data_IF_743861488456
#
_entry.id   IF_743861488456
#
_cell.length_a   1.000
_cell.length_b   1.000
_cell.length_c   1.000
_cell.angle_alpha   90.00
_cell.angle_beta   90.00
_cell.angle_gamma   90.00
#
_symmetry.space_group_name_H-M   'P 1'
#
loop_
_entity.id
_entity.type
_entity.pdbx_description
1 polymer ?
#
# COMPACT_ATOMS: atom_id res chain seq x y z
N UNK A 1 -43.22 30.84 -22.63
CA UNK A 1 -44.24 29.78 -23.53
C UNK A 1 -43.77 29.25 -24.71
N UNK A 2 -42.01 29.12 -24.75
CA UNK A 2 -41.30 28.70 -25.43
C UNK A 2 -40.58 26.90 -24.89
N UNK A 3 -40.25 26.68 -23.74
CA UNK A 3 -39.71 25.24 -23.10
C UNK A 3 -40.70 24.30 -23.14
N UNK A 4 -41.99 24.45 -22.52
CA UNK A 4 -43.11 23.67 -22.79
C UNK A 4 -43.03 22.98 -24.05
N UNK A 5 -43.29 24.02 -25.36
CA UNK A 5 -42.97 23.03 -26.79
C UNK A 5 -42.47 22.08 -26.74
N UNK A 6 -41.05 22.52 -26.30
CA UNK A 6 -40.01 22.05 -27.21
C UNK A 6 -39.79 20.66 -26.36
N UNK A 7 -40.01 21.01 -24.71
CA UNK A 7 -39.93 19.64 -24.34
C UNK A 7 -41.59 18.35 -24.74
N UNK A 8 -42.61 19.09 -25.45
CA UNK A 8 -43.34 18.14 -25.84
C UNK A 8 -43.14 17.78 -27.28
N UNK A 9 -42.44 18.67 -28.11
CA UNK A 9 -41.77 18.04 -29.06
C UNK A 9 -40.25 17.09 -28.90
N UNK A 10 -39.77 17.01 -27.83
CA UNK A 10 -38.75 15.99 -27.82
C UNK A 10 -39.24 14.92 -27.12
N UNK A 11 -40.21 14.54 -26.41
CA UNK A 11 -40.66 13.52 -26.19
C UNK A 11 -41.67 12.88 -27.11
N UNK A 12 -42.36 13.88 -28.12
CA UNK A 12 -42.89 13.02 -29.20
C UNK A 12 -41.68 12.37 -30.44
N UNK A 13 -40.77 13.28 -30.34
CA UNK A 13 -39.70 12.72 -31.28
C UNK A 13 -39.20 11.09 -30.59
N UNK A 14 -39.09 11.34 -29.57
CA UNK A 14 -38.54 10.49 -28.51
C UNK A 14 -39.23 8.58 -28.52
N UNK A 15 -40.58 9.21 -28.87
CA UNK A 15 -41.81 8.45 -28.46
C UNK A 15 -41.83 7.78 -30.04
N UNK A 16 -41.48 8.07 -30.94
CA UNK A 16 -41.38 7.62 -32.09
C UNK A 16 -40.57 7.02 -32.71
N UNK A 17 -38.78 7.57 -32.26
CA UNK A 17 -37.50 6.75 -32.49
C UNK A 17 -37.44 5.35 -31.63
N UNK A 18 -37.98 5.69 -30.76
CA UNK A 18 -37.97 4.32 -29.90
C UNK A 18 -38.71 3.15 -30.07
N UNK A 19 -40.25 4.16 -30.83
CA UNK A 19 -41.50 3.02 -30.79
C UNK A 19 -41.97 2.63 -29.49
N UNK A 20 -41.78 4.20 -28.50
CA UNK A 20 -42.29 3.63 -27.15
C UNK A 20 -43.74 4.11 -26.71
N UNK A 21 -44.56 3.94 -25.79
CA UNK A 21 -45.79 4.50 -25.64
C UNK A 21 -45.14 5.78 -24.66
N UNK A 22 -46.25 6.72 -24.28
CA UNK A 22 -46.08 7.64 -23.24
C UNK A 22 -45.88 7.27 -21.88
N UNK A 23 -46.52 6.60 -21.46
CA UNK A 23 -46.26 5.54 -20.04
C UNK A 23 -45.33 5.05 -19.70
N UNK A 24 -44.37 4.37 -21.28
CA UNK A 24 -42.99 3.69 -20.56
C UNK A 24 -42.28 5.11 -20.62
N UNK A 25 -42.61 6.12 -21.44
CA UNK A 25 -41.12 7.08 -21.71
C UNK A 25 -41.91 8.06 -20.18
N UNK A 26 -43.03 7.99 -19.67
CA UNK A 26 -42.88 8.37 -18.27
C UNK A 26 -42.08 7.45 -17.24
N UNK A 27 -42.18 6.57 -17.42
CA UNK A 27 -41.32 5.43 -16.60
C UNK A 27 -39.95 5.40 -16.61
N UNK A 28 -39.40 5.24 -17.83
CA UNK A 28 -38.00 5.15 -18.22
C UNK A 28 -37.58 6.96 -18.01
N UNK A 29 -38.16 8.11 -17.76
CA UNK A 29 -37.26 9.30 -17.64
C UNK A 29 -37.39 9.59 -16.09
N UNK A 30 -39.01 8.77 -14.94
CA UNK A 30 -38.56 8.42 -13.75
C UNK A 30 -37.59 7.37 -13.08
N UNK A 31 -36.79 6.72 -13.92
CA UNK A 31 -36.10 5.85 -13.66
C UNK A 31 -34.44 6.58 -14.27
N UNK A 32 -34.35 7.34 -15.21
CA UNK A 32 -33.20 8.10 -15.22
C UNK A 32 -33.17 9.41 -14.05
N UNK A 33 -34.25 9.53 -14.06
CA UNK A 33 -34.25 10.92 -13.10
C UNK A 33 -33.80 10.27 -11.76
N UNK A 34 -34.10 9.27 -10.94
CA UNK A 34 -33.81 8.28 -10.25
C UNK A 34 -32.35 7.77 -9.80
N UNK A 35 -31.96 7.88 -11.13
CA UNK A 35 -30.28 7.29 -11.31
C UNK A 35 -29.50 8.55 -11.19
N UNK A 36 -29.02 8.75 -9.85
CA UNK A 36 -28.21 9.69 -9.60
C UNK A 36 -27.32 10.01 -10.39
N UNK A 37 -26.45 11.09 -11.70
CA UNK A 37 -25.56 10.90 -12.53
C UNK A 37 -24.43 10.98 -12.06
N UNK A 38 -23.95 9.90 -12.45
CA UNK A 38 -22.63 9.14 -11.79
C UNK A 38 -21.69 10.00 -12.47
N UNK A 39 -20.85 10.68 -11.82
CA UNK A 39 -19.97 11.99 -12.47
C UNK A 39 -18.79 11.07 -12.72
N UNK A 40 -18.67 10.56 -13.97
CA UNK A 40 -17.66 9.95 -14.49
C UNK A 40 -16.22 10.64 -14.15
N UNK A 41 -16.13 11.69 -13.94
CA UNK A 41 -15.21 12.95 -13.44
C UNK A 41 -14.65 13.17 -12.59
N UNK A 42 -15.43 12.38 -11.30
CA UNK A 42 -16.05 11.91 -9.88
C UNK A 42 -14.92 10.82 -9.55
N UNK A 43 -15.47 9.70 -10.20
CA UNK A 43 -14.77 8.41 -10.92
C UNK A 43 -13.56 8.38 -11.32
N UNK A 44 -13.12 8.73 -11.98
CA UNK A 44 -11.77 8.76 -12.10
C UNK A 44 -10.83 9.78 -11.59
N UNK A 45 -10.94 10.55 -10.91
CA UNK A 45 -10.76 11.48 -9.39
C UNK A 45 -10.40 10.75 -8.21
N UNK A 46 -11.54 10.00 -8.03
CA UNK A 46 -11.14 9.02 -7.13
C UNK A 46 -9.72 8.01 -7.22
N UNK A 47 -10.05 7.51 -8.19
CA UNK A 47 -9.44 6.16 -8.71
C UNK A 47 -7.47 6.96 -8.97
N UNK A 48 -7.20 8.08 -9.33
CA UNK A 48 -6.33 8.50 -9.46
C UNK A 48 -5.82 8.72 -8.33
N UNK A 49 -6.67 9.66 -7.24
CA UNK A 49 -6.49 9.74 -5.80
C UNK A 49 -6.02 8.48 -5.16
N UNK A 50 -6.42 7.02 -5.13
CA UNK A 50 -6.48 6.11 -4.59
C UNK A 50 -5.04 5.46 -5.16
N UNK A 51 -4.79 5.86 -6.25
CA UNK A 51 -3.28 5.12 -6.59
C UNK A 51 -2.16 5.96 -6.39
N UNK A 52 -2.35 7.36 -6.83
CA UNK A 52 -0.97 8.67 -5.88
C UNK A 52 -1.07 7.65 -4.46
N UNK A 53 -2.26 7.91 -3.36
CA UNK A 53 -2.34 7.85 -2.14
C UNK A 53 -1.49 6.70 -1.68
N UNK A 54 -1.76 5.23 -2.26
CA UNK A 54 -1.28 4.01 -2.52
C UNK A 54 0.56 3.95 -2.66
N UNK A 55 0.84 4.76 -4.17
CA UNK A 55 2.15 4.96 -4.04
C UNK A 55 3.15 5.68 -3.06
N UNK A 56 2.01 6.96 -2.45
CA UNK A 56 3.01 7.34 -1.89
C UNK A 56 2.94 7.03 -0.32
N UNK A 57 2.51 5.45 0.35
CA UNK A 57 2.21 4.56 1.15
C UNK A 57 3.09 4.29 1.38
N UNK A 58 3.36 3.28 0.05
CA UNK A 58 4.54 2.23 -0.43
C UNK A 58 6.25 3.20 -0.30
N UNK A 59 6.26 4.13 -0.99
CA UNK A 59 7.34 5.06 -0.74
C UNK A 59 7.71 5.46 0.71
N UNK A 60 6.88 6.08 1.35
CA UNK A 60 6.80 6.50 2.58
C UNK A 60 7.37 5.11 3.44
N UNK A 61 7.08 3.90 2.95
CA UNK A 61 7.63 2.73 3.73
C UNK A 61 9.11 2.18 3.33
N UNK A 62 9.45 2.90 2.34
CA UNK A 62 10.48 1.93 1.65
C UNK A 62 11.68 3.41 2.53
N UNK A 63 11.44 4.89 2.38
CA UNK A 63 11.70 5.97 2.92
C UNK A 63 12.79 5.27 4.43
N UNK A 64 10.93 4.54 5.29
CA UNK A 64 11.06 4.32 6.31
C UNK A 64 11.84 3.68 6.99
N UNK A 65 12.24 2.76 5.66
CA UNK A 65 13.08 1.25 6.28
C UNK A 65 14.58 1.28 6.24
N UNK A 66 14.75 2.26 4.89
CA UNK A 66 16.26 3.16 4.61
C UNK A 66 17.04 3.63 5.81
N UNK A 67 16.26 4.54 6.16
CA UNK A 67 16.55 5.25 7.81
C UNK A 67 16.70 4.50 8.75
N UNK A 68 15.85 3.84 8.75
CA UNK A 68 16.12 2.88 10.28
C UNK A 68 17.41 1.80 9.76
N UNK A 69 17.47 1.15 8.75
CA UNK A 69 18.52 -0.05 8.41
C UNK A 69 20.02 1.54 8.46
N UNK A 70 20.11 2.46 7.78
CA UNK A 70 21.23 3.22 7.89
C UNK A 70 21.70 3.85 9.80
N UNK A 71 20.65 4.01 10.17
CA UNK A 71 20.61 4.00 11.85
C UNK A 71 21.55 2.61 12.49
N UNK A 72 20.60 1.84 11.87
CA UNK A 72 21.17 0.76 12.61
C UNK A 72 22.83 0.55 12.13
N UNK A 73 22.85 0.77 11.10
CA UNK A 73 23.92 0.21 10.25
C UNK A 73 25.66 1.27 10.88
N UNK A 74 24.74 2.43 11.61
CA UNK A 74 25.63 3.48 12.12
C UNK A 74 26.04 3.05 13.54
N UNK A 75 25.39 1.92 13.88
CA UNK A 75 25.41 2.01 15.43
C UNK A 75 26.33 0.79 15.80
N UNK A 76 26.56 -0.05 14.92
CA UNK A 76 26.89 -1.27 14.52
C UNK A 76 28.49 -0.86 14.01
N UNK A 77 28.51 -0.14 13.50
CA UNK A 77 29.80 0.50 13.04
C UNK A 77 30.53 1.10 14.39
N UNK A 78 29.86 1.71 14.99
CA UNK A 78 30.17 2.23 16.10
C UNK A 78 30.48 1.68 17.60
N UNK A 79 29.62 0.44 17.41
CA UNK A 79 29.96 -0.75 18.71
C UNK A 79 31.48 -1.09 18.06
N UNK A 80 31.50 -1.67 16.57
CA UNK A 80 32.87 -2.37 16.19
C UNK A 80 34.18 -1.64 16.53
N UNK A 81 33.66 0.27 16.42
CA UNK A 81 34.98 0.53 16.63
C UNK A 81 35.41 1.22 17.92
N UNK A 82 34.28 1.40 18.89
CA UNK A 82 35.00 1.78 20.10
C UNK A 82 34.59 1.15 20.90
N UNK A 83 33.47 0.03 21.28
CA UNK A 83 32.87 -0.65 22.31
C UNK A 83 33.78 -2.29 22.83
N UNK A 84 34.37 -2.21 21.04
CA UNK A 84 35.31 -3.55 21.05
C UNK A 84 36.55 -3.33 21.79
N UNK A 85 37.34 -2.38 21.42
CA UNK A 85 38.40 -1.79 22.19
C UNK A 85 38.50 -1.28 23.58
N UNK A 86 37.28 -1.57 24.33
CA UNK A 86 36.99 -1.72 26.06
C UNK A 86 36.55 -2.59 26.07
N UNK A 87 35.83 -3.47 25.56
CA UNK A 87 35.80 -4.71 25.67
C UNK A 87 37.01 -5.68 26.48
N UNK A 88 38.47 -5.33 26.00
CA UNK A 88 39.43 -5.65 26.22
C UNK A 88 39.56 -5.30 28.11
N UNK A 89 38.95 -4.22 28.27
CA UNK A 89 39.10 -3.59 29.30
C UNK A 89 38.25 -4.10 30.65
N UNK A 90 36.89 -4.16 30.09
CA UNK A 90 35.86 -4.59 30.76
C UNK A 90 35.21 -5.88 30.55
N UNK A 91 35.72 -7.14 30.55
CA UNK A 91 34.75 -8.05 29.79
C UNK A 91 33.28 -8.28 30.04
N UNK A 92 33.12 -7.68 31.17
CA UNK A 92 31.58 -7.58 31.43
C UNK A 92 30.63 -6.94 30.56
N UNK A 93 31.34 -6.39 30.13
CA UNK A 93 30.13 -5.42 28.87
C UNK A 93 29.81 -6.16 27.70
N UNK A 94 30.76 -7.24 27.51
CA UNK A 94 29.94 -8.13 26.37
C UNK A 94 28.41 -8.54 26.63
N UNK A 95 27.30 -8.65 27.39
CA UNK A 95 26.39 -8.98 27.65
C UNK A 95 25.49 -7.57 27.10
N UNK A 96 25.62 -6.69 27.37
CA UNK A 96 24.43 -5.57 26.74
C UNK A 96 25.25 -5.28 25.19
N UNK A 97 26.81 -4.92 24.73
CA UNK A 97 26.80 -5.31 23.29
C UNK A 97 26.40 -6.53 22.41
N UNK A 98 26.68 -7.56 22.90
CA UNK A 98 25.54 -8.86 21.84
C UNK A 98 24.39 -8.47 22.11
N UNK A 99 23.30 -7.94 23.02
CA UNK A 99 22.51 -7.72 22.52
C UNK A 99 21.89 -6.46 22.40
N UNK A 100 23.02 -5.53 21.97
CA UNK A 100 22.35 -4.30 20.85
C UNK A 100 22.96 -5.00 19.42
N UNK A 101 23.78 -5.78 19.23
CA UNK A 101 23.96 -6.31 17.50
C UNK A 101 22.90 -7.17 17.35
N UNK A 102 22.52 -8.06 18.58
CA UNK A 102 21.25 -9.20 18.30
C UNK A 102 20.31 -8.38 17.83
N UNK A 103 19.78 -7.75 18.32
CA UNK A 103 18.59 -6.94 18.24
C UNK A 103 18.56 -5.54 16.89
N UNK A 104 19.83 -5.27 17.04
CA UNK A 104 19.91 -4.33 15.92
C UNK A 104 19.51 -5.23 14.27
N UNK A 105 20.38 -6.41 14.29
CA UNK A 105 20.51 -7.05 12.97
C UNK A 105 18.60 -7.90 13.06
N UNK A 106 18.01 -8.50 14.25
CA UNK A 106 16.74 -8.56 13.79
C UNK A 106 15.78 -7.41 13.45
N UNK A 107 16.19 -6.18 13.82
CA UNK A 107 15.48 -4.47 13.33
C UNK A 107 15.70 -4.96 12.10
N UNK A 108 16.74 -4.56 11.65
CA UNK A 108 17.18 -4.48 10.39
C UNK A 108 16.46 -5.82 9.12
N UNK A 109 16.73 -6.88 9.90
CA UNK A 109 15.79 -7.76 9.11
C UNK A 109 14.65 -7.78 8.58
N UNK A 110 13.86 -7.86 9.67
CA UNK A 110 12.00 -6.72 9.38
C UNK A 110 12.51 -5.79 8.39
N UNK A 111 13.12 -4.90 8.63
CA UNK A 111 12.76 -3.30 7.63
C UNK A 111 13.88 -3.76 6.06
N UNK A 112 14.40 -4.67 5.60
CA UNK A 112 14.29 -5.52 4.70
C UNK A 112 13.40 -6.16 4.32
N UNK A 113 13.13 -7.13 4.72
CA UNK A 113 11.74 -7.48 4.47
C UNK A 113 10.40 -6.46 4.04
N UNK A 114 10.10 -5.74 4.87
CA UNK A 114 9.39 -4.79 4.60
C UNK A 114 9.60 -4.09 3.44
N UNK A 115 10.83 -3.78 2.32
CA UNK A 115 10.74 -3.19 1.52
C UNK A 115 10.96 -4.05 0.25
N UNK A 116 10.99 -5.21 0.53
CA UNK A 116 10.79 -6.69 -0.76
C UNK A 116 9.54 -6.29 -1.83
N UNK A 117 9.93 -6.19 -2.66
CA UNK A 117 9.11 -6.30 -3.63
C UNK A 117 8.32 -7.57 -4.00
N UNK A 118 7.11 -7.41 -4.06
CA UNK A 118 5.80 -8.60 -4.01
C UNK A 118 5.84 -8.91 -5.64
N UNK A 119 5.75 -10.37 -5.53
CA UNK A 119 5.73 -10.68 -7.14
C UNK A 119 4.65 -10.89 -7.69
N UNK A 120 3.25 -10.79 -6.92
CA UNK A 120 1.72 -11.09 -7.84
C UNK A 120 1.18 -10.39 -6.11
N UNK A 121 -0.07 -9.45 -6.62
CA UNK A 121 -1.05 -9.17 -5.71
C UNK A 121 -2.34 -9.31 -6.84
N UNK A 122 -3.44 -9.70 -6.07
CA UNK A 122 -4.51 -9.70 -6.06
C UNK A 122 -4.77 -11.11 -6.58
N UNK A 123 -5.91 -11.68 -6.71
CA UNK A 123 -6.92 -12.68 -7.20
C UNK A 123 -6.54 -13.08 -8.64
N UNK A 124 -5.49 -14.18 -8.86
CA UNK A 124 -5.48 -14.69 -10.16
C UNK A 124 -6.94 -15.09 -10.71
N UNK A 125 -7.83 -15.05 -10.18
CA UNK A 125 -9.10 -15.39 -11.00
C UNK A 125 -9.68 -14.19 -11.38
N UNK A 126 -9.40 -12.93 -11.50
CA UNK A 126 -9.97 -11.57 -11.35
C UNK A 126 -9.05 -11.32 -12.74
N UNK A 127 -9.55 -10.95 -13.39
CA UNK A 127 -8.77 -9.79 -14.77
C UNK A 127 -7.85 -8.88 -14.61
N UNK A 128 -7.13 -9.06 -13.73
CA UNK A 128 -6.23 -7.79 -12.72
C UNK A 128 -5.39 -7.53 -13.69
N UNK A 129 -5.56 -7.38 -14.99
CA UNK A 129 -4.28 -6.90 -15.90
C UNK A 129 -3.57 -5.47 -15.10
N UNK A 130 -3.89 -4.80 -14.62
CA UNK A 130 -3.45 -3.89 -14.16
C UNK A 130 -1.89 -3.94 -13.53
N UNK A 131 -1.58 -5.27 -12.83
CA UNK A 131 -0.67 -5.93 -12.16
C UNK A 131 0.34 -6.19 -12.90
N UNK A 132 1.59 -6.51 -13.27
CA UNK A 132 2.12 -6.39 -14.25
C UNK A 132 2.76 -8.18 -13.57
N UNK A 133 2.51 -8.44 -12.73
CA UNK A 133 3.08 -9.83 -12.51
C UNK A 133 2.31 -11.04 -12.80
N UNK A 134 0.58 -10.26 -13.26
CA UNK A 134 -0.46 -11.23 -13.28
C UNK A 134 -0.56 -11.25 -15.05
N UNK A 135 -0.07 -10.34 -15.51
CA UNK A 135 0.23 -10.07 -17.27
C UNK A 135 1.30 -10.59 -17.86
N UNK A 136 2.35 -10.83 -16.77
CA UNK A 136 3.89 -11.07 -17.35
C UNK A 136 4.35 -11.96 -18.54
N UNK A 137 2.98 -13.19 -18.68
CA UNK A 137 3.32 -14.32 -19.04
C UNK A 137 2.29 -14.48 -19.93
N UNK A 138 1.59 -13.59 -20.11
CA UNK A 138 0.43 -13.72 -21.25
C UNK A 138 1.03 -13.36 -22.54
N UNK A 139 0.49 -13.97 -23.90
CA UNK A 139 0.39 -12.83 -25.17
C UNK A 139 0.15 -11.55 -25.44
N UNK A 140 0.83 -10.96 -25.96
CA UNK A 140 0.59 -9.49 -26.18
C UNK A 140 -0.58 -9.24 -26.96
N UNK A 141 -1.18 -10.22 -28.24
CA UNK A 141 -2.36 -10.32 -28.55
C UNK A 141 -3.55 -10.51 -27.64
N UNK A 142 -3.58 -11.35 -26.57
CA UNK A 142 -4.69 -11.80 -25.43
C UNK A 142 -4.67 -10.47 -24.89
N UNK A 143 -3.21 -10.15 -24.23
CA UNK A 143 -3.17 -9.00 -23.72
C UNK A 143 -4.08 -8.05 -24.08
N UNK A 144 -3.59 -7.32 -25.17
CA UNK A 144 -4.60 -6.59 -25.77
C UNK A 144 -5.93 -6.50 -25.81
N UNK A 145 -6.59 -7.59 -26.56
CA UNK A 145 -7.91 -7.91 -26.29
C UNK A 145 -8.83 -7.81 -24.92
N UNK A 146 -7.80 -8.84 -24.51
CA UNK A 146 -8.60 -8.53 -22.93
C UNK A 146 -8.57 -6.98 -21.90
N UNK A 147 -7.67 -6.29 -22.36
CA UNK A 147 -7.81 -5.05 -22.26
C UNK A 147 -8.57 -3.80 -22.37
N UNK A 148 -8.88 -4.51 -24.03
CA UNK A 148 -9.61 -3.50 -24.81
C UNK A 148 -11.10 -3.69 -24.33
N UNK A 149 -11.46 -5.06 -24.24
CA UNK A 149 -12.43 -5.76 -23.65
C UNK A 149 -13.05 -5.14 -22.37
N UNK A 150 -12.03 -5.16 -21.53
CA UNK A 150 -12.51 -4.36 -20.02
C UNK A 150 -12.98 -3.25 -20.11
N UNK A 151 -11.82 -2.52 -21.28
CA UNK A 151 -12.10 -0.73 -21.22
C UNK A 151 -13.71 -0.61 -21.70
N UNK A 152 -14.35 -0.97 -22.60
CA UNK A 152 -15.48 -1.14 -23.09
C UNK A 152 -16.43 -1.68 -22.26
N UNK A 153 -16.10 -2.35 -20.78
CA UNK A 153 -17.10 -2.66 -19.95
C UNK A 153 -16.83 -1.91 -18.70
N UNK A 154 -17.52 -0.62 -18.74
CA UNK A 154 -17.10 0.42 -17.87
C UNK A 154 -17.33 -0.09 -16.28
N UNK A 155 -18.48 -0.62 -16.07
CA UNK A 155 -19.18 -1.55 -14.35
C UNK A 155 -17.71 -2.20 -14.18
N UNK A 156 -17.45 -3.06 -15.16
CA UNK A 156 -16.28 -4.29 -14.46
C UNK A 156 -15.11 -3.70 -14.72
N UNK A 157 -14.90 -2.94 -15.44
CA UNK A 157 -13.73 -1.76 -15.30
C UNK A 157 -13.74 -1.43 -14.22
N UNK A 158 -14.94 -0.71 -13.42
CA UNK A 158 -14.31 -0.20 -12.41
C UNK A 158 -14.18 -1.04 -11.19
N UNK A 159 -15.10 -1.71 -11.08
CA UNK A 159 -15.15 -3.23 -10.15
C UNK A 159 -13.84 -3.50 -10.54
N UNK A 160 -12.91 -4.14 -11.16
CA UNK A 160 -11.58 -4.47 -11.34
C UNK A 160 -10.41 -3.50 -10.81
N UNK A 161 -10.57 -2.50 -10.70
CA UNK A 161 -9.76 -1.30 -10.56
C UNK A 161 -10.35 -1.08 -8.56
N UNK A 162 -11.45 -1.40 -8.43
CA UNK A 162 -11.40 -1.37 -6.76
C UNK A 162 -10.73 -2.50 -6.38
N UNK A 163 -11.34 -4.01 -6.52
CA UNK A 163 -10.47 -4.70 -6.83
C UNK A 163 -9.25 -5.03 -6.16
N UNK A 164 -8.15 -4.55 -7.37
CA UNK A 164 -6.82 -3.98 -7.48
C UNK A 164 -6.50 -3.02 -6.28
N UNK A 165 -7.17 -1.83 -5.95
CA UNK A 165 -6.85 -0.98 -5.16
C UNK A 165 -6.79 -1.77 -3.41
N UNK A 166 -7.98 -2.26 -3.71
CA UNK A 166 -8.47 -2.90 -2.14
C UNK A 166 -7.57 -4.43 -1.89
N UNK A 167 -6.60 -5.12 -2.74
CA UNK A 167 -5.31 -5.94 -2.61
C UNK A 167 -4.27 -5.04 -2.33
N UNK A 168 -4.04 -4.00 -3.14
CA UNK A 168 -2.71 -3.51 -2.97
C UNK A 168 -2.72 -2.69 -1.56
N UNK A 169 -4.02 -2.01 -1.02
CA UNK A 169 -3.76 -1.95 0.38
C UNK A 169 -3.56 -2.75 1.40
N UNK A 170 -4.11 -4.20 1.00
CA UNK A 170 -3.71 -5.31 2.10
C UNK A 170 -1.91 -5.79 2.18
N UNK A 171 -1.43 -5.44 0.92
CA UNK A 171 -0.31 -5.68 0.74
C UNK A 171 0.30 -4.35 1.72
N UNK A 172 0.31 -3.25 1.35
CA UNK A 172 1.08 -1.98 2.24
C UNK A 172 0.55 -2.40 3.90
N UNK A 173 -0.26 -2.65 4.42
CA UNK A 173 -0.46 -2.99 5.34
C UNK A 173 0.15 -4.24 6.19
N UNK A 174 0.24 -5.05 4.76
CA UNK A 174 1.40 -6.37 5.50
C UNK A 174 3.27 -5.62 5.83
N UNK A 175 3.22 -5.11 4.99
CA UNK A 175 4.58 -4.32 4.89
C UNK A 175 4.78 -3.63 5.86
N UNK A 176 3.85 -2.59 5.82
CA UNK A 176 3.50 -1.78 7.91
C UNK A 176 3.93 -2.72 8.83
N UNK A 177 2.85 -3.41 9.08
CA UNK A 177 3.53 -4.42 9.84
C UNK A 177 4.32 -4.93 10.23
N UNK A 178 5.18 -5.14 9.22
CA UNK A 178 7.04 -5.92 9.43
C UNK A 178 7.34 -4.59 9.88
N UNK A 179 7.57 -3.27 9.33
CA UNK A 179 8.12 -2.10 9.38
C UNK A 179 8.35 -1.65 10.92
N UNK A 180 6.77 -2.02 11.35
CA UNK A 180 6.55 -1.55 13.04
C UNK A 180 7.41 -2.92 13.41
N UNK A 181 6.85 -3.97 13.49
CA UNK A 181 7.97 -5.18 14.53
C UNK A 181 9.03 -4.71 14.34
N UNK A 182 9.74 -4.04 13.28
CA UNK A 182 11.44 -3.48 12.93
C UNK A 182 11.59 -2.52 14.25
N UNK A 183 10.94 -1.27 13.99
CA UNK A 183 11.16 -0.64 14.73
C UNK A 183 10.96 -0.61 16.52
N UNK A 184 9.67 -1.51 16.77
CA UNK A 184 9.73 -1.81 17.68
C UNK A 184 11.01 -3.33 18.96
N UNK A 185 11.19 -4.09 17.89
CA UNK A 185 12.41 -4.56 18.38
C UNK A 185 13.85 -3.53 18.01
N UNK A 186 13.99 -2.84 17.42
CA UNK A 186 15.03 -1.78 17.68
C UNK A 186 14.57 -1.18 18.66
N UNK A 187 13.59 -0.39 18.96
CA UNK A 187 13.41 0.27 20.72
C UNK A 187 13.66 -0.45 21.72
N UNK A 188 13.02 -1.49 21.96
CA UNK A 188 13.71 -2.62 22.86
C UNK A 188 14.73 -3.01 23.09
N UNK A 189 15.39 -3.29 21.70
CA UNK A 189 17.11 -3.58 22.42
C UNK A 189 17.59 -2.74 22.74
N UNK A 190 17.82 -0.85 22.31
CA UNK A 190 18.31 0.04 22.92
C UNK A 190 18.08 0.02 23.40
N UNK A 191 16.66 0.65 24.68
CA UNK A 191 16.78 0.41 26.21
C UNK A 191 16.94 -0.76 26.61
N UNK A 192 16.96 -1.77 26.64
CA UNK A 192 17.33 -3.08 26.85
C UNK A 192 18.89 -3.31 27.60
N UNK A 193 19.43 -2.51 26.09
CA UNK A 193 20.96 -2.41 25.59
C UNK A 193 21.67 -1.49 27.22
N UNK A 194 21.23 -0.31 27.24
CA UNK A 194 21.29 1.20 28.29
C UNK A 194 20.89 0.38 29.48
N UNK A 195 19.83 0.12 29.54
CA UNK A 195 19.60 -0.73 30.98
C UNK A 195 20.34 -1.55 31.28
N UNK A 196 20.93 -2.81 30.78
CA UNK A 196 22.05 -3.82 31.04
C UNK A 196 23.43 -3.16 30.95
N UNK A 197 23.69 -2.05 30.44
CA UNK A 197 25.43 -1.67 30.53
C UNK A 197 25.12 -0.54 32.27
N UNK A 198 24.15 0.00 32.41
CA UNK A 198 24.18 0.39 33.65
C UNK A 198 24.39 -0.77 35.03
N UNK A 199 23.51 -1.65 34.78
CA UNK A 199 23.25 -3.09 35.25
C UNK A 199 24.63 -3.10 35.58
N UNK A 200 25.27 -3.74 34.95
CA UNK A 200 26.70 -3.92 34.46
C UNK A 200 27.86 -2.77 35.47
N UNK A 201 27.55 -1.33 34.91
CA UNK A 201 28.28 -0.94 35.55
C UNK A 201 27.94 -0.50 37.59
N UNK A 202 26.73 -0.44 37.65
CA UNK A 202 26.04 -0.58 39.00
C UNK A 202 26.60 -2.27 39.97
N UNK A 203 26.35 -3.44 39.65
CA UNK A 203 26.73 -4.48 40.22
C UNK A 203 28.46 -5.06 39.83
N UNK A 204 28.90 -4.40 38.78
CA UNK A 204 30.79 -4.85 38.39
C UNK A 204 31.13 -3.75 39.48
N UNK A 205 31.36 -2.55 38.79
CA UNK A 205 31.56 -1.45 39.33
C UNK A 205 31.88 -0.55 40.72
N UNK A 206 31.66 -1.62 41.68
CA UNK A 206 31.70 -1.53 43.18
C UNK A 206 32.23 -2.70 43.51
N UNK A 207 33.27 -3.36 42.60
CA UNK A 207 34.40 -4.74 42.86
C UNK A 207 35.75 -4.53 42.28
N UNK A 208 35.72 -3.17 42.36
CA UNK A 208 37.18 -2.74 42.70
C UNK A 208 37.03 -1.26 43.31
#
# INVERSE_FOLDING_TARGET
MSSKKTEKAADNYLMDELKIDKDTLKSLKKKLAKIEPRSERGVETLFRLLSKNQYTLNTMIDRKSNILISINALILSLIIGTVMSQLDADPHLIFPVVMILVTNLISITYAIFATRPELVHGDKGARNLMFYGNFQDMEEAEYVDSITQLMNQGDELYKTIAKDTFYLGKTIDRKFKLLRKSFNVFLVGIIMSVMGFIACHVFFGGLM
#
